data_IF_435660219249
#
_entry.id   IF_435660219249
#
_cell.length_a   1.000
_cell.length_b   1.000
_cell.length_c   1.000
_cell.angle_alpha   90.00
_cell.angle_beta   90.00
_cell.angle_gamma   90.00
#
_symmetry.space_group_name_H-M   'P 1'
#
loop_
_entity.id
_entity.type
_entity.pdbx_description
1 polymer ?
#
# COMPACT_ATOMS: atom_id res chain seq x y z
N UNK A 1 33.33 -63.48 -28.36
CA UNK A 1 34.42 -62.88 -26.94
C UNK A 1 33.56 -61.97 -25.94
N UNK A 2 33.45 -62.70 -25.12
CA UNK A 2 33.80 -61.45 -23.60
C UNK A 2 35.01 -62.29 -23.10
N UNK A 3 36.17 -60.97 -22.58
CA UNK A 3 35.28 -60.25 -21.17
C UNK A 3 35.24 -58.54 -20.92
N UNK A 4 34.71 -58.21 -19.98
CA UNK A 4 35.08 -57.98 -18.57
C UNK A 4 36.24 -56.99 -18.54
N UNK A 5 36.34 -55.96 -17.62
CA UNK A 5 35.48 -55.76 -15.77
C UNK A 5 35.57 -54.78 -15.36
N UNK A 6 35.06 -54.62 -14.37
CA UNK A 6 35.28 -53.16 -13.28
C UNK A 6 35.81 -52.03 -13.18
N UNK A 7 35.25 -51.36 -12.04
CA UNK A 7 34.41 -50.75 -10.67
C UNK A 7 35.00 -49.94 -10.09
N UNK A 8 34.71 -49.74 -9.39
CA UNK A 8 34.38 -48.53 -8.15
C UNK A 8 34.43 -46.89 -8.07
N UNK A 9 33.29 -46.36 -7.53
CA UNK A 9 33.08 -46.17 -5.99
C UNK A 9 33.57 -44.99 -5.77
N UNK A 10 33.13 -44.18 -5.12
CA UNK A 10 33.17 -43.18 -3.72
C UNK A 10 31.83 -42.66 -3.63
N UNK A 11 31.42 -43.14 -2.32
CA UNK A 11 29.98 -42.40 -1.62
C UNK A 11 31.00 -41.29 -0.86
N UNK A 12 30.06 -40.38 -0.43
CA UNK A 12 30.29 -39.44 1.09
C UNK A 12 29.07 -39.19 1.22
N UNK A 13 29.11 -39.68 2.98
CA UNK A 13 28.12 -39.43 3.68
C UNK A 13 28.84 -38.51 4.70
N UNK A 14 27.88 -37.58 4.97
CA UNK A 14 28.62 -36.80 6.03
C UNK A 14 27.24 -36.51 6.72
N UNK A 15 26.11 -37.16 7.43
CA UNK A 15 25.96 -36.65 8.85
C UNK A 15 25.44 -35.21 9.57
N UNK A 16 24.17 -35.62 9.90
CA UNK A 16 23.20 -34.28 10.94
C UNK A 16 24.58 -33.91 12.38
N UNK A 17 24.14 -33.30 12.83
CA UNK A 17 24.52 -32.71 14.30
C UNK A 17 23.66 -31.92 14.42
N UNK A 18 22.96 -32.11 15.55
CA UNK A 18 21.92 -31.50 16.16
C UNK A 18 22.68 -30.76 17.35
N UNK A 19 22.35 -29.70 17.64
CA UNK A 19 22.85 -28.81 18.70
C UNK A 19 22.21 -27.65 19.12
N UNK A 20 20.66 -27.77 19.51
CA UNK A 20 20.15 -26.41 20.53
C UNK A 20 21.08 -26.50 21.71
N UNK A 21 21.34 -25.04 22.00
CA UNK A 21 20.86 -24.82 23.27
C UNK A 21 20.85 -23.11 23.53
N UNK A 22 20.18 -22.51 24.76
CA UNK A 22 19.28 -22.73 26.02
C UNK A 22 18.23 -21.31 25.54
N UNK A 23 16.95 -21.31 25.93
CA UNK A 23 15.98 -20.54 26.55
C UNK A 23 16.99 -19.77 28.34
N UNK A 24 17.72 -18.15 28.20
CA UNK A 24 17.55 -17.71 29.12
C UNK A 24 16.53 -17.01 29.73
N UNK A 25 16.16 -17.03 30.51
CA UNK A 25 15.02 -15.87 31.58
C UNK A 25 16.23 -14.67 31.69
N UNK A 26 15.97 -13.69 31.30
CA UNK A 26 16.32 -12.60 32.11
C UNK A 26 14.95 -11.39 32.68
N UNK A 27 14.50 -11.64 33.74
CA UNK A 27 14.02 -10.45 34.63
C UNK A 27 14.80 -9.01 34.61
N UNK A 28 13.96 -7.65 34.61
CA UNK A 28 14.18 -6.84 35.29
C UNK A 28 15.66 -5.69 34.28
N UNK A 29 15.30 -4.52 34.09
CA UNK A 29 14.24 -3.49 34.60
C UNK A 29 13.70 -2.28 33.87
N UNK A 30 12.65 -1.58 34.29
CA UNK A 30 12.01 -0.48 33.99
C UNK A 30 13.68 0.60 33.96
N UNK A 31 13.73 1.80 33.24
CA UNK A 31 14.65 3.00 34.07
C UNK A 31 13.36 4.45 33.61
N UNK A 32 12.61 4.77 34.67
CA UNK A 32 12.58 6.06 34.16
C UNK A 32 13.67 6.91 34.79
N UNK A 33 13.20 7.84 33.36
CA UNK A 33 13.59 9.38 33.81
C UNK A 33 13.56 9.89 32.35
N UNK A 34 13.03 11.63 32.59
CA UNK A 34 13.18 12.60 32.11
C UNK A 34 13.52 12.86 30.65
N UNK A 35 12.12 13.91 30.02
CA UNK A 35 12.39 14.57 29.34
C UNK A 35 13.22 15.35 29.17
N UNK A 36 13.91 16.49 28.08
CA UNK A 36 14.09 17.49 27.88
C UNK A 36 13.17 18.12 26.93
N UNK A 37 12.87 19.77 26.69
CA UNK A 37 11.64 20.02 26.25
C UNK A 37 12.39 20.62 24.94
N UNK A 38 11.95 20.35 23.96
CA UNK A 38 12.15 20.62 22.55
C UNK A 38 11.12 20.86 22.14
N UNK A 39 10.85 22.58 21.58
CA UNK A 39 9.74 22.80 20.88
C UNK A 39 9.82 22.37 19.69
N UNK A 40 8.62 21.64 19.10
CA UNK A 40 8.60 21.50 17.91
C UNK A 40 8.57 23.00 16.92
N UNK A 41 9.10 23.36 16.03
CA UNK A 41 8.80 24.16 14.84
C UNK A 41 7.63 24.05 14.13
N UNK A 42 6.59 24.66 14.95
CA UNK A 42 5.15 24.98 13.68
C UNK A 42 5.71 24.92 12.21
N UNK A 43 5.43 24.22 11.17
CA UNK A 43 4.98 24.27 10.16
C UNK A 43 4.28 23.20 10.22
N UNK A 44 2.86 24.16 10.27
CA UNK A 44 1.57 24.35 9.95
C UNK A 44 1.27 25.54 9.16
N UNK A 45 0.15 24.91 8.13
CA UNK A 45 -0.42 26.19 7.77
C UNK A 45 -0.16 27.36 6.35
N UNK A 46 -0.06 26.64 5.06
CA UNK A 46 -0.02 27.65 3.82
C UNK A 46 -1.14 27.21 2.74
N UNK A 47 -2.12 26.17 3.13
CA UNK A 47 -3.79 25.83 2.25
C UNK A 47 -5.00 26.04 2.46
N UNK A 48 -4.64 27.14 3.84
CA UNK A 48 -5.65 28.04 3.68
C UNK A 48 -6.38 28.79 2.65
N UNK A 49 -5.82 28.35 1.24
CA UNK A 49 -5.61 29.73 0.47
C UNK A 49 -6.51 29.12 -0.83
N UNK A 50 -6.54 27.66 -0.99
CA UNK A 50 -7.48 26.64 -2.06
C UNK A 50 -8.85 26.47 -1.39
N UNK A 51 -9.53 27.03 -1.80
CA UNK A 51 -10.86 27.08 -1.71
C UNK A 51 -11.32 25.80 -1.18
N UNK A 52 -12.32 25.67 0.22
CA UNK A 52 -13.41 24.35 0.63
C UNK A 52 -13.63 23.93 -1.01
N UNK A 53 -12.84 22.82 -1.51
CA UNK A 53 -13.24 21.98 -2.65
C UNK A 53 -14.77 21.46 -2.21
N UNK A 54 -15.46 21.57 -2.18
CA UNK A 54 -17.02 20.74 -1.75
C UNK A 54 -16.50 19.46 -2.75
N UNK A 55 -16.78 18.53 -2.28
CA UNK A 55 -15.93 17.56 -3.05
C UNK A 55 -17.24 16.54 -3.55
N UNK A 56 -17.87 16.44 -4.80
CA UNK A 56 -18.93 15.96 -4.83
C UNK A 56 -18.30 14.44 -4.98
N UNK A 57 -19.28 13.45 -5.10
CA UNK A 57 -19.49 11.84 -5.44
C UNK A 57 -18.76 12.07 -6.48
N UNK A 58 -18.03 11.13 -7.02
CA UNK A 58 -16.90 10.87 -8.40
C UNK A 58 -18.21 10.91 -9.56
N UNK A 59 -17.98 12.01 -10.19
CA UNK A 59 -19.10 12.15 -11.15
C UNK A 59 -18.65 11.19 -12.02
N UNK A 60 -20.34 10.82 -12.66
CA UNK A 60 -19.64 10.28 -14.19
C UNK A 60 -19.25 10.92 -15.49
N UNK A 61 -17.70 10.63 -15.00
CA UNK A 61 -17.48 11.23 -15.88
C UNK A 61 -15.50 11.72 -15.81
N UNK A 62 -14.87 10.67 -16.34
CA UNK A 62 -13.19 11.37 -15.94
C UNK A 62 -12.67 11.74 -14.85
N UNK A 63 -11.40 11.71 -14.64
CA UNK A 63 -10.69 13.00 -13.96
C UNK A 63 -11.00 14.31 -13.85
N UNK A 64 -11.14 15.22 -12.62
CA UNK A 64 -11.46 16.14 -12.87
C UNK A 64 -10.35 16.90 -13.47
N UNK A 65 -10.73 18.82 -14.25
CA UNK A 65 -9.74 19.11 -15.28
C UNK A 65 -8.22 19.79 -14.42
N UNK A 66 -8.01 19.57 -13.14
CA UNK A 66 -7.25 19.67 -12.01
C UNK A 66 -6.24 18.94 -12.03
N UNK A 67 -6.82 17.58 -12.07
CA UNK A 67 -5.57 16.48 -12.37
C UNK A 67 -5.11 15.95 -13.45
N UNK A 68 -6.22 16.73 -15.16
CA UNK A 68 -5.08 16.68 -16.18
C UNK A 68 -4.16 17.40 -16.38
N UNK A 69 -4.53 18.73 -15.72
CA UNK A 69 -3.33 19.78 -16.16
C UNK A 69 -2.52 19.49 -15.35
N UNK A 70 -2.37 19.30 -14.33
CA UNK A 70 -1.21 18.77 -13.13
C UNK A 70 -0.50 17.74 -14.47
N UNK A 71 -0.79 16.51 -14.75
CA UNK A 71 -0.49 15.07 -15.14
C UNK A 71 -0.31 15.79 -16.72
N UNK A 72 -0.39 16.50 -17.46
CA UNK A 72 -0.36 17.55 -18.65
C UNK A 72 1.51 18.00 -18.28
N UNK A 73 1.61 18.64 -17.39
CA UNK A 73 2.79 19.55 -16.66
C UNK A 73 4.07 18.63 -16.16
N UNK A 74 3.23 17.26 -16.11
CA UNK A 74 4.53 16.60 -15.71
C UNK A 74 4.93 15.64 -16.82
N UNK A 75 6.46 15.64 -16.92
CA UNK A 75 7.36 14.65 -18.33
C UNK A 75 7.60 13.40 -17.67
N UNK A 76 7.31 12.54 -17.77
CA UNK A 76 7.74 11.39 -17.56
C UNK A 76 9.41 10.70 -18.18
N UNK A 77 9.54 11.29 -19.07
CA UNK A 77 11.07 11.67 -19.60
C UNK A 77 12.24 12.02 -18.85
N UNK A 78 12.96 10.98 -17.76
CA UNK A 78 13.82 11.18 -16.98
C UNK A 78 13.64 11.87 -15.69
N UNK A 79 12.81 12.17 -15.48
CA UNK A 79 12.89 12.58 -14.28
C UNK A 79 13.25 11.99 -13.30
N UNK A 80 14.38 12.98 -12.44
CA UNK A 80 15.44 11.94 -11.45
C UNK A 80 14.77 12.06 -10.03
N UNK A 81 13.59 12.81 -9.69
CA UNK A 81 12.64 12.81 -8.74
C UNK A 81 11.24 12.51 -8.73
N UNK A 82 10.98 11.67 -7.70
CA UNK A 82 9.79 11.06 -7.31
C UNK A 82 8.33 12.38 -7.10
N UNK A 83 9.18 13.17 -6.11
CA UNK A 83 8.50 14.05 -5.29
C UNK A 83 7.72 14.97 -6.67
N UNK A 84 7.97 15.09 -7.19
CA UNK A 84 7.17 16.14 -8.53
C UNK A 84 5.86 15.18 -9.01
N UNK A 85 5.90 13.87 -9.16
CA UNK A 85 4.32 13.41 -9.27
C UNK A 85 3.68 13.06 -7.66
N UNK A 86 3.98 13.73 -6.93
CA UNK A 86 3.32 13.34 -5.38
C UNK A 86 2.02 14.32 -5.65
N UNK A 87 2.13 15.39 -6.04
CA UNK A 87 0.81 16.15 -5.90
C UNK A 87 -0.34 15.50 -6.86
N UNK A 88 0.11 15.32 -7.92
CA UNK A 88 -0.75 14.36 -9.21
C UNK A 88 -1.45 12.99 -8.14
N UNK A 89 -0.49 12.28 -7.62
CA UNK A 89 -1.14 10.94 -6.92
C UNK A 89 -2.08 11.16 -5.66
N UNK A 90 -1.61 11.99 -4.90
CA UNK A 90 -2.66 12.08 -4.01
C UNK A 90 -4.13 13.05 -4.34
N UNK A 91 -3.61 13.73 -5.96
CA UNK A 91 -4.91 14.23 -6.18
C UNK A 91 -5.97 12.97 -6.78
N UNK A 92 -5.08 12.03 -7.73
CA UNK A 92 -5.63 10.94 -7.39
C UNK A 92 -6.34 10.35 -6.80
N UNK A 93 -5.64 10.00 -5.54
CA UNK A 93 -6.02 9.43 -4.38
C UNK A 93 -7.45 10.33 -3.62
N UNK A 94 -7.59 11.27 -3.54
CA UNK A 94 -8.28 12.23 -3.10
C UNK A 94 -9.52 12.20 -4.07
N UNK A 95 -9.63 11.97 -5.08
CA UNK A 95 -10.96 11.82 -6.56
C UNK A 95 -11.15 10.59 -5.74
N UNK A 96 -10.56 9.23 -5.42
CA UNK A 96 -11.04 8.22 -5.27
C UNK A 96 -11.87 8.25 -4.03
N UNK A 97 -11.18 8.41 -2.90
CA UNK A 97 -11.31 8.17 -1.11
C UNK A 97 -11.37 9.52 -0.97
N UNK A 98 -12.54 10.32 -1.14
CA UNK A 98 -12.44 11.89 -0.56
C UNK A 98 -13.14 11.62 0.94
N UNK A 99 -12.13 12.45 1.52
CA UNK A 99 -12.79 12.35 2.50
C UNK A 99 -14.13 13.17 2.81
N UNK A 100 -14.97 12.80 2.76
CA UNK A 100 -16.64 13.25 2.75
C UNK A 100 -16.62 12.00 2.97
N UNK A 101 -16.10 10.72 2.53
CA UNK A 101 -16.72 9.35 2.42
C UNK A 101 -16.36 8.98 3.72
N UNK A 102 -15.50 8.90 4.63
CA UNK A 102 -14.14 8.69 6.17
C UNK A 102 -13.18 8.16 5.60
N UNK A 103 -12.67 8.54 4.09
CA UNK A 103 -11.70 8.37 4.37
C UNK A 103 -10.22 9.18 4.15
N UNK A 104 -8.95 8.88 4.89
CA UNK A 104 -7.96 9.88 5.29
C UNK A 104 -6.67 9.42 4.26
N UNK A 105 -6.25 10.53 3.99
CA UNK A 105 -4.65 9.45 2.91
C UNK A 105 -3.64 10.38 4.12
N UNK A 106 -2.65 9.55 4.41
CA UNK A 106 -1.50 9.92 4.79
C UNK A 106 -0.46 9.81 3.65
N UNK A 107 0.36 11.14 3.88
CA UNK A 107 1.62 11.49 3.35
C UNK A 107 3.23 10.48 4.01
N UNK A 108 4.03 9.78 3.34
CA UNK A 108 5.21 9.19 4.07
C UNK A 108 4.89 8.35 4.77
N UNK A 109 3.70 7.31 5.19
CA UNK A 109 2.84 7.21 6.32
C UNK A 109 4.43 5.45 7.12
N UNK A 110 4.08 6.13 7.90
CA UNK A 110 5.01 4.82 8.45
C UNK A 110 4.20 3.99 8.74
N UNK A 111 4.47 2.23 8.92
CA UNK A 111 4.15 1.30 9.29
C UNK A 111 4.33 1.03 10.51
N UNK A 112 3.72 1.06 11.42
CA UNK A 112 3.51 1.33 12.80
C UNK A 112 4.05 0.71 13.69
N UNK A 113 4.86 -0.30 13.43
CA UNK A 113 5.61 -1.76 14.35
C UNK A 113 7.19 -1.34 13.66
N UNK A 114 7.68 -0.81 12.37
CA UNK A 114 8.86 -0.44 12.19
C UNK A 114 9.57 0.30 13.13
N UNK A 115 8.70 1.36 12.92
CA UNK A 115 9.03 2.63 13.73
C UNK A 115 9.88 2.18 14.90
N UNK A 116 10.22 1.08 15.80
CA UNK A 116 10.86 0.75 17.24
C UNK A 116 12.20 0.50 17.11
N UNK A 117 13.17 -0.22 16.15
CA UNK A 117 13.96 -0.56 15.90
C UNK A 117 15.30 0.13 14.75
N UNK A 118 14.91 0.76 13.96
CA UNK A 118 15.91 1.35 13.02
C UNK A 118 16.07 2.63 12.83
N UNK A 119 16.83 2.94 13.81
CA UNK A 119 17.26 4.30 13.33
C UNK A 119 18.18 4.52 12.26
N UNK A 120 17.24 4.94 10.88
CA UNK A 120 17.54 5.29 9.68
C UNK A 120 16.81 4.52 8.49
N UNK A 121 16.53 3.49 7.90
CA UNK A 121 15.47 2.89 6.96
C UNK A 121 14.23 2.36 7.46
N UNK A 122 13.60 2.97 7.91
CA UNK A 122 12.08 2.65 7.41
C UNK A 122 11.39 2.82 6.24
N UNK A 123 10.35 1.62 5.92
CA UNK A 123 9.98 1.54 4.56
C UNK A 123 8.77 2.07 4.57
N UNK A 124 9.20 3.65 4.61
CA UNK A 124 7.93 4.81 4.50
C UNK A 124 7.01 3.98 2.95
N UNK A 125 6.11 3.70 3.17
CA UNK A 125 5.18 4.16 1.81
C UNK A 125 4.89 5.42 1.61
N UNK A 126 4.72 5.62 0.31
CA UNK A 126 4.75 6.95 -0.48
C UNK A 126 3.32 7.67 0.32
N UNK A 127 2.07 6.91 -0.07
CA UNK A 127 0.56 7.01 0.95
C UNK A 127 0.30 6.29 1.23
N UNK A 128 -0.75 6.31 1.82
CA UNK A 128 -1.49 5.31 2.66
C UNK A 128 -2.96 6.33 3.03
N UNK A 129 -4.40 5.42 2.02
CA UNK A 129 -5.40 5.82 2.33
C UNK A 129 -6.26 4.92 3.15
N UNK A 130 -6.44 5.56 4.55
CA UNK A 130 -7.15 4.93 5.53
C UNK A 130 -8.69 5.31 5.70
N UNK A 131 -9.15 4.28 6.32
CA UNK A 131 -10.99 4.35 6.55
C UNK A 131 -10.90 3.82 7.78
N UNK A 132 -10.60 4.76 8.91
CA UNK A 132 -10.88 5.46 10.37
C UNK A 132 -9.12 4.84 10.92
N UNK A 133 -8.49 3.77 11.16
CA UNK A 133 -7.29 3.33 11.31
C UNK A 133 -7.09 2.54 10.82
N UNK A 134 -7.81 1.54 9.84
CA UNK A 134 -7.09 0.39 8.78
C UNK A 134 -7.12 1.05 7.70
N UNK A 135 -5.73 0.81 7.30
CA UNK A 135 -5.31 0.89 5.39
C UNK A 135 -5.87 0.45 4.84
N UNK A 136 -6.56 0.70 3.68
CA UNK A 136 -6.93 0.19 2.54
C UNK A 136 -6.42 0.16 0.42
N UNK A 137 -5.60 1.73 0.80
CA UNK A 137 -4.84 1.46 -0.39
C UNK A 137 -3.59 1.96 0.27
N UNK A 138 -2.43 1.15 -0.31
CA UNK A 138 -0.71 1.76 0.08
C UNK A 138 -0.25 1.98 -1.62
N UNK A 139 0.36 3.26 -1.36
CA UNK A 139 1.18 3.65 -2.89
C UNK A 139 2.45 3.76 -2.64
N UNK A 140 3.37 3.69 -3.35
CA UNK A 140 4.68 3.26 -3.41
C UNK A 140 4.72 4.66 -5.18
N UNK A 141 5.73 5.61 -4.56
CA UNK A 141 5.91 6.44 -6.02
C UNK A 141 7.41 6.43 -5.78
N UNK A 142 7.94 5.60 -7.26
CA UNK A 142 9.40 5.71 -7.60
C UNK A 142 9.45 6.61 -8.84
N UNK A 143 10.68 7.09 -8.75
CA UNK A 143 11.25 8.08 -10.09
C UNK A 143 11.45 7.46 -11.07
N UNK A 144 10.57 7.88 -12.37
CA UNK A 144 10.39 7.20 -13.63
C UNK A 144 11.90 6.64 -14.65
N UNK A 145 12.85 7.79 -14.43
CA UNK A 145 14.30 7.42 -15.23
C UNK A 145 15.03 6.39 -15.53
N UNK A 146 13.88 5.03 -14.86
CA UNK A 146 14.47 3.51 -15.36
C UNK A 146 13.31 2.52 -15.73
N UNK A 147 12.23 3.71 -16.22
CA UNK A 147 11.01 2.68 -16.03
C UNK A 147 11.07 1.53 -17.34
N UNK A 148 11.59 1.47 -18.49
CA UNK A 148 11.96 0.79 -19.49
C UNK A 148 13.04 -0.36 -19.28
N UNK A 149 13.54 -0.37 -17.86
CA UNK A 149 14.31 -1.14 -17.52
C UNK A 149 13.41 -2.25 -16.73
N UNK A 150 13.22 -3.47 -16.92
CA UNK A 150 12.36 -4.80 -16.22
C UNK A 150 12.91 -4.87 -15.06
N UNK A 151 14.05 -5.06 -15.01
CA UNK A 151 14.36 -5.05 -13.52
C UNK A 151 13.83 -3.98 -12.52
N UNK A 152 14.41 -2.90 -12.68
CA UNK A 152 13.82 -1.59 -12.24
C UNK A 152 12.17 -1.60 -11.68
N UNK A 153 11.28 -2.13 -12.87
CA UNK A 153 10.08 -2.23 -12.48
C UNK A 153 9.53 -2.93 -11.63
N UNK A 154 10.31 -4.75 -11.98
CA UNK A 154 10.02 -5.86 -11.02
C UNK A 154 10.80 -5.61 -9.80
N UNK A 155 11.40 -4.74 -9.57
CA UNK A 155 12.25 -4.14 -8.00
C UNK A 155 11.07 -3.00 -7.36
N UNK A 156 10.31 -2.46 -7.77
CA UNK A 156 9.30 -1.33 -7.70
C UNK A 156 8.13 -2.29 -7.32
N UNK A 157 7.68 -2.88 -7.61
CA UNK A 157 6.58 -4.19 -7.30
C UNK A 157 6.99 -5.16 -6.48
N UNK A 158 7.91 -5.55 -6.54
CA UNK A 158 8.48 -6.76 -4.84
C UNK A 158 8.87 -5.50 -3.83
N UNK A 159 8.70 -3.99 -3.94
CA UNK A 159 8.61 -3.36 -2.81
C UNK A 159 7.22 -2.82 -2.60
N UNK A 160 6.12 -2.86 -3.44
CA UNK A 160 5.22 -2.77 -3.20
C UNK A 160 4.43 -4.02 -2.52
N UNK A 161 4.75 -4.92 -2.89
CA UNK A 161 4.71 -6.16 -2.75
C UNK A 161 4.87 -6.61 -1.03
N UNK A 162 6.43 -6.42 -0.17
CA UNK A 162 6.86 -6.41 0.59
C UNK A 162 6.18 -5.34 1.64
N UNK A 163 5.64 -4.17 0.96
CA UNK A 163 4.88 -3.15 2.19
C UNK A 163 3.77 -3.92 2.50
N UNK A 164 3.12 -3.86 1.25
CA UNK A 164 1.81 -4.90 1.57
C UNK A 164 1.58 -6.06 2.36
N UNK A 165 2.82 -6.78 2.80
CA UNK A 165 3.22 -7.86 3.37
C UNK A 165 3.52 -7.33 4.94
N UNK A 166 4.46 -6.74 5.02
CA UNK A 166 4.07 -6.18 6.28
C UNK A 166 2.76 -5.44 7.04
N UNK A 167 2.37 -4.36 6.08
CA UNK A 167 1.04 -3.93 6.10
C UNK A 167 -0.49 -4.94 6.64
N UNK A 168 -0.52 -6.01 6.19
CA UNK A 168 -1.44 -6.63 5.95
C UNK A 168 -2.34 -7.42 7.53
N UNK A 169 -1.17 -7.75 8.23
CA UNK A 169 -1.49 -8.27 9.96
C UNK A 169 -2.07 -7.08 10.73
N UNK A 170 -2.56 -5.88 10.52
CA UNK A 170 -2.68 -4.86 10.57
C UNK A 170 -3.80 -3.99 9.98
N UNK A 171 -4.41 -4.49 8.87
CA UNK A 171 -5.54 -4.41 8.54
C UNK A 171 -6.65 -4.98 8.98
N UNK A 172 -7.53 -4.67 8.52
CA UNK A 172 -8.92 -5.08 8.68
C UNK A 172 -9.56 -6.35 7.86
N UNK A 173 -8.96 -7.36 8.35
CA UNK A 173 -9.67 -8.98 7.68
C UNK A 173 -10.76 -9.08 6.88
N UNK A 174 -11.94 -8.08 6.78
CA UNK A 174 -12.90 -7.73 5.75
C UNK A 174 -12.65 -7.01 5.02
N UNK A 175 -12.13 -6.26 4.93
CA UNK A 175 -11.58 -5.39 3.76
C UNK A 175 -10.25 -5.90 2.42
N UNK A 176 -10.38 -6.24 1.35
CA UNK A 176 -8.85 -6.35 0.32
C UNK A 176 -7.90 -5.35 0.48
N UNK A 177 -6.73 -5.39 0.81
CA UNK A 177 -5.64 -4.33 1.32
C UNK A 177 -5.14 -4.10 -0.64
N UNK A 178 -5.24 -2.94 -1.17
CA UNK A 178 -4.95 -2.46 -2.18
C UNK A 178 -3.25 -2.54 -2.64
N UNK A 179 -2.24 -2.59 -3.24
CA UNK A 179 -1.29 -2.21 -2.77
C UNK A 179 -1.15 -1.59 -4.48
N UNK A 180 -0.70 -0.23 -5.07
CA UNK A 180 0.05 0.09 -6.21
C UNK A 180 1.45 0.69 -6.04
N UNK A 181 1.94 0.24 -7.03
CA UNK A 181 3.37 0.77 -7.72
C UNK A 181 3.32 1.48 -8.77
N UNK A 182 4.02 2.90 -8.89
CA UNK A 182 3.78 4.40 -9.53
C UNK A 182 5.58 4.23 -9.85
N UNK A 183 5.63 4.84 -11.07
CA UNK A 183 7.13 4.97 -11.37
C UNK A 183 6.69 6.59 -12.45
N UNK A 184 6.11 7.74 -11.69
CA UNK A 184 5.80 8.70 -12.67
C UNK A 184 4.35 8.54 -12.58
N UNK A 185 3.77 9.14 -13.91
CA UNK A 185 2.97 8.52 -14.45
C UNK A 185 2.09 7.04 -14.66
N UNK A 186 3.16 5.76 -14.96
CA UNK A 186 2.81 4.72 -14.98
C UNK A 186 2.95 4.10 -13.74
N UNK A 187 1.93 3.04 -13.87
CA UNK A 187 1.47 2.23 -12.66
C UNK A 187 0.98 1.15 -13.12
N UNK A 188 1.00 0.24 -11.80
CA UNK A 188 0.63 -1.16 -11.17
C UNK A 188 -0.28 -1.40 -9.97
N UNK A 189 -1.44 -2.01 -10.28
CA UNK A 189 -2.22 -2.47 -8.93
C UNK A 189 -2.42 -3.97 -8.68
N UNK A 190 -2.18 -4.28 -7.61
CA UNK A 190 -2.90 -5.60 -7.14
C UNK A 190 -3.68 -5.73 -5.22
N UNK A 191 -4.83 -6.48 -5.75
CA UNK A 191 -5.35 -6.53 -4.47
C UNK A 191 -5.79 -7.92 -4.02
N UNK A 192 -5.35 -7.80 -2.21
CA UNK A 192 -5.45 -9.42 -1.76
C UNK A 192 -6.03 -9.05 -0.21
N UNK A 193 -6.88 -10.07 -0.02
CA UNK A 193 -7.22 -10.37 1.44
C UNK A 193 -5.85 -10.31 2.33
N UNK A 194 -6.23 -9.70 3.47
CA UNK A 194 -5.11 -9.48 4.13
C UNK A 194 -4.24 -10.71 4.70
N UNK A 195 -4.95 -12.05 5.16
CA UNK A 195 -5.49 -13.10 5.36
C UNK A 195 -4.69 -13.83 4.14
N UNK A 196 -4.41 -13.58 3.42
CA UNK A 196 -4.03 -14.01 2.46
C UNK A 196 -2.26 -14.61 2.34
N UNK A 197 -1.63 -15.57 2.83
CA UNK A 197 -0.35 -15.65 2.17
C UNK A 197 0.05 -15.32 0.92
N UNK A 198 1.16 -14.73 0.33
CA UNK A 198 1.81 -14.48 -0.81
C UNK A 198 1.32 -15.81 -1.82
N UNK A 199 1.41 -17.25 -1.09
CA UNK A 199 1.29 -18.24 -1.87
C UNK A 199 -0.20 -18.83 -1.95
N UNK A 200 -1.00 -18.43 -1.25
CA UNK A 200 -2.10 -18.76 -1.07
C UNK A 200 -2.95 -17.88 -2.21
N UNK A 201 -2.37 -16.34 -2.06
CA UNK A 201 -2.73 -15.53 -3.32
C UNK A 201 -2.57 -16.18 -5.02
N UNK A 202 -1.21 -16.26 -4.76
CA UNK A 202 -0.76 -16.87 -5.92
C UNK A 202 -1.80 -17.69 -6.53
N UNK A 203 -1.97 -18.99 -5.80
CA UNK A 203 -3.06 -20.15 -6.09
C UNK A 203 -4.24 -19.62 -6.60
N UNK A 204 -4.92 -18.87 -6.22
CA UNK A 204 -6.48 -18.40 -5.84
C UNK A 204 -6.76 -17.69 -6.66
N UNK A 205 -5.40 -17.05 -7.91
CA UNK A 205 -5.78 -15.94 -8.53
C UNK A 205 -5.78 -14.55 -8.14
N UNK A 206 -4.67 -14.18 -7.72
CA UNK A 206 -4.72 -12.36 -7.45
C UNK A 206 -5.20 -11.36 -8.64
N UNK A 207 -6.06 -11.17 -8.59
CA UNK A 207 -6.59 -9.78 -8.92
C UNK A 207 -5.43 -8.97 -9.39
N UNK A 208 -4.85 -8.72 -10.76
CA UNK A 208 -3.48 -7.47 -11.11
C UNK A 208 -4.15 -6.73 -12.36
N UNK A 209 -3.52 -5.81 -12.19
CA UNK A 209 -3.43 -4.63 -13.31
C UNK A 209 -2.07 -4.77 -13.60
N UNK A 210 -1.35 -5.38 -15.05
CA UNK A 210 -0.12 -4.89 -15.27
C UNK A 210 0.01 -3.40 -15.50
N UNK A 211 1.45 -3.24 -15.49
CA UNK A 211 1.84 -1.77 -15.77
C UNK A 211 1.08 -1.02 -17.07
N UNK A 212 0.53 -0.14 -16.51
CA UNK A 212 -0.33 0.78 -17.34
C UNK A 212 0.47 2.27 -17.59
N UNK A 213 0.45 2.62 -18.99
CA UNK A 213 1.56 4.10 -19.17
C UNK A 213 1.13 5.28 -18.56
N UNK A 214 0.28 5.59 -18.46
CA UNK A 214 -0.51 6.68 -18.31
C UNK A 214 -1.74 7.08 -17.22
N UNK A 215 -1.51 7.27 -16.13
CA UNK A 215 -2.49 7.20 -14.84
C UNK A 215 -3.62 8.12 -15.08
N UNK A 216 -3.65 9.23 -16.22
CA UNK A 216 -4.74 9.74 -16.37
C UNK A 216 -5.65 9.23 -18.17
N UNK A 217 -5.01 8.35 -18.51
CA UNK A 217 -5.59 7.61 -19.76
C UNK A 217 -6.65 7.05 -19.75
N UNK A 218 -7.68 6.72 -20.53
CA UNK A 218 -9.22 6.92 -20.44
C UNK A 218 -8.91 4.88 -19.97
N UNK A 219 -8.27 4.14 -20.66
CA UNK A 219 -7.71 2.60 -19.99
C UNK A 219 -7.54 3.00 -18.52
N UNK A 220 -6.73 3.65 -18.09
CA UNK A 220 -6.44 3.77 -16.70
C UNK A 220 -7.27 3.83 -15.54
N UNK A 221 -8.17 4.79 -16.21
CA UNK A 221 -9.23 5.43 -15.73
C UNK A 221 -10.43 4.35 -15.09
N UNK A 222 -10.72 4.00 -16.62
CA UNK A 222 -11.47 2.52 -16.40
C UNK A 222 -11.22 1.46 -15.39
N UNK A 223 -9.70 1.21 -15.77
CA UNK A 223 -8.71 0.12 -14.60
C UNK A 223 -9.29 0.42 -13.18
N UNK A 224 -8.90 1.66 -12.91
CA UNK A 224 -9.02 2.37 -11.21
C UNK A 224 -10.41 2.43 -10.81
N UNK A 225 -11.38 2.91 -11.87
CA UNK A 225 -12.85 2.94 -11.50
C UNK A 225 -12.92 1.44 -10.95
N UNK A 226 -12.85 0.18 -11.64
CA UNK A 226 -12.87 -1.59 -11.45
C UNK A 226 -12.55 -1.68 -10.17
N UNK A 227 -11.03 -1.40 -10.01
CA UNK A 227 -10.19 -1.56 -8.55
C UNK A 227 -10.65 -1.27 -7.53
N UNK A 228 -11.04 -0.06 -7.57
CA UNK A 228 -10.86 1.00 -6.36
C UNK A 228 -12.64 0.84 -5.86
N UNK A 229 -13.48 0.55 -6.80
CA UNK A 229 -15.09 -0.14 -6.36
C UNK A 229 -14.87 -1.46 -5.76
N UNK A 230 -14.40 -2.04 -6.37
CA UNK A 230 -14.13 -3.40 -5.12
C UNK A 230 -13.31 -3.47 -4.12
N UNK A 231 -12.66 -2.57 -3.56
CA UNK A 231 -12.21 -1.97 -2.24
C UNK A 231 -13.34 -1.00 -1.66
N UNK A 232 -14.37 -0.78 -1.91
CA UNK A 232 -15.33 0.49 -1.61
C UNK A 232 -16.02 -0.78 -0.96
N UNK A 233 -16.66 -1.58 -1.81
CA UNK A 233 -17.75 -2.74 -2.01
C UNK A 233 -17.38 -2.99 -0.54
N UNK A 234 -16.36 -4.03 -0.59
CA UNK A 234 -16.16 -4.60 0.49
C UNK A 234 -16.05 -3.53 1.80
N UNK A 235 -15.90 -2.56 1.64
CA UNK A 235 -15.88 -1.49 2.86
C UNK A 235 -17.28 -0.98 3.30
N UNK A 236 -18.26 -1.34 2.26
CA UNK A 236 -19.52 -0.97 2.76
C UNK A 236 -20.13 -2.36 3.59
N UNK A 237 -20.05 -3.47 3.05
CA UNK A 237 -20.84 -4.52 3.69
C UNK A 237 -20.71 -5.05 4.96
N UNK A 238 -19.69 -4.08 5.42
CA UNK A 238 -19.65 -4.48 6.98
C UNK A 238 -20.28 -3.33 7.82
N UNK A 239 -20.71 -2.16 7.10
CA UNK A 239 -21.36 -1.17 7.94
C UNK A 239 -23.16 -1.57 8.09
N UNK A 240 -23.39 -2.43 7.31
CA UNK A 240 -24.82 -2.79 7.12
C UNK A 240 -24.52 -4.40 8.17
N UNK A 241 -23.42 -5.16 7.86
CA UNK A 241 -23.27 -6.28 8.66
C UNK A 241 -23.21 -5.72 10.17
N UNK A 242 -22.65 -4.92 10.72
CA UNK A 242 -22.55 -4.58 12.20
C UNK A 242 -24.23 -4.66 12.88
N UNK A 243 -24.70 -5.71 13.33
CA UNK A 243 -26.10 -5.34 14.26
C UNK A 243 -26.40 -3.91 14.89
N UNK A 244 -25.42 -3.72 15.50
CA UNK A 244 -25.72 -2.29 16.66
C UNK A 244 -25.55 -1.18 15.11
N UNK A 245 -24.98 -1.25 14.25
CA UNK A 245 -25.11 0.10 12.87
C UNK A 245 -26.55 -0.04 12.44
N UNK A 246 -26.78 -1.66 12.02
CA UNK A 246 -28.28 -1.61 11.88
C UNK A 246 -29.32 -0.90 12.95
N UNK A 247 -28.96 -2.09 13.87
CA UNK A 247 -30.51 -0.96 15.37
C UNK A 247 -30.30 0.66 15.16
N UNK A 248 -29.09 1.21 14.61
CA UNK A 248 -28.74 2.62 14.95
C UNK A 248 -30.00 3.53 13.99
N UNK A 249 -29.60 2.69 12.66
CA UNK A 249 -30.59 3.20 11.75
C UNK A 249 -31.76 2.80 11.23
N UNK A 250 -31.78 1.20 11.91
CA UNK A 250 -33.31 1.07 11.89
C UNK A 250 -34.46 2.28 13.00
N UNK A 251 -33.50 2.52 14.51
CA UNK A 251 -33.84 3.20 15.59
C UNK A 251 -33.92 4.67 14.94
N UNK A 252 -33.67 5.39 14.40
CA UNK A 252 -33.36 6.28 13.60
C UNK A 252 -34.41 6.56 12.15
N UNK A 253 -34.66 5.37 11.33
CA UNK A 253 -35.86 5.06 10.80
C UNK A 253 -37.38 5.20 11.53
N UNK A 254 -37.09 4.85 12.77
CA UNK A 254 -38.53 4.31 13.41
C UNK A 254 -39.34 5.39 14.05
N UNK A 255 -37.59 7.06 13.97
CA UNK A 255 -38.39 8.14 15.33
C UNK A 255 -38.68 9.34 14.31
N UNK A 256 -39.22 8.94 12.94
CA UNK A 256 -39.69 9.85 11.82
C UNK A 256 -40.77 9.73 11.21
#
# INVERSE_FOLDING_TARGET
PQPGVTNLSSAVTLTASNNNPPLHHAHRRIPSSSAPPYSPVSILSSWDALGEIDSPAPPAGGYPEVILDVAARLTDDNAPHPQQFFDLWELVLMHWFPTSEGYHIRDRWSIPYLDGDNIGTDPDVTFAVLQGDSPVVLLQVSAPRDFHNEHTRAAAEALSAEHFDHVAPYCNDAYPLCAIAAMGKKWMAFHRSPNLTAYEAQSLGEERIDWMEDIVSEPSYEMLERFFATVKEAGMRLLFSCPAVLTLILSACVAN
#
